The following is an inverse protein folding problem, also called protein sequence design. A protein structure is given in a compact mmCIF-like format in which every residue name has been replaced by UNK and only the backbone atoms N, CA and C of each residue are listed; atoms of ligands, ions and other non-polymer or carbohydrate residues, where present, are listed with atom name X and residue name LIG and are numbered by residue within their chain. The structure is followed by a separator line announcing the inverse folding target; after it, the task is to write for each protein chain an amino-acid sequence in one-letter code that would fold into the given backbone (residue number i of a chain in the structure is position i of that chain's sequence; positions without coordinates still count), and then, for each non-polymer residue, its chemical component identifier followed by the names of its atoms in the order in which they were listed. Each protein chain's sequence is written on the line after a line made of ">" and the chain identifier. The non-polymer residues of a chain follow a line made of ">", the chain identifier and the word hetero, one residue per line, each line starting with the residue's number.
data_IF_456373670674
#
_entry.id   IF_456373670674
#
_cell.length_a   1.000
_cell.length_b   1.000
_cell.length_c   1.000
_cell.angle_alpha   90.00
_cell.angle_beta   90.00
_cell.angle_gamma   90.00
#
_symmetry.space_group_name_H-M   'P 1'
#
loop_
_entity.id
_entity.type
_entity.pdbx_description
1 polymer ?
#
# COMPACT_ATOMS: atom_id res chain seq x y z
N UNK A 1 -25.78 -21.03 -2.59
CA UNK A 1 -26.22 -22.54 -3.65
C UNK A 1 -24.87 -23.68 -2.90
N UNK A 2 -25.24 -24.03 -2.38
CA UNK A 2 -24.39 -25.72 -2.46
C UNK A 2 -22.27 -25.47 -2.45
N UNK A 3 -21.41 -25.35 -1.97
CA UNK A 3 -20.45 -25.52 -2.29
C UNK A 3 -19.27 -25.97 -0.76
N UNK A 4 -19.80 -26.46 -0.30
CA UNK A 4 -19.73 -26.72 1.29
C UNK A 4 -19.26 -28.43 0.92
N UNK A 5 -19.64 -29.17 -0.07
CA UNK A 5 -19.72 -30.47 -0.69
C UNK A 5 -18.70 -31.01 -0.68
N UNK A 6 -17.81 -30.01 -2.17
CA UNK A 6 -16.30 -30.71 -3.19
C UNK A 6 -15.49 -29.77 -2.46
N UNK A 7 -14.19 -30.61 -2.16
CA UNK A 7 -13.40 -29.58 -2.11
C UNK A 7 -12.35 -28.59 -2.68
N UNK A 8 -12.10 -27.46 -3.02
CA UNK A 8 -11.46 -26.72 -3.37
C UNK A 8 -10.53 -27.10 -4.07
N UNK A 9 -10.34 -27.30 -5.29
CA UNK A 9 -9.42 -27.57 -6.20
C UNK A 9 -8.70 -26.58 -7.05
N UNK A 10 -7.62 -27.27 -5.80
CA UNK A 10 -5.95 -26.18 -6.22
C UNK A 10 -5.11 -26.20 -7.02
N UNK A 11 -4.68 -25.30 -7.97
CA UNK A 11 -3.24 -25.25 -8.06
C UNK A 11 -1.96 -25.19 -7.33
N UNK A 12 -1.00 -25.17 -7.08
CA UNK A 12 0.49 -24.06 -6.46
C UNK A 12 1.36 -24.01 -8.02
N UNK A 13 1.43 -22.20 -8.05
CA UNK A 13 2.51 -22.24 -8.91
C UNK A 13 3.81 -21.44 -8.10
N UNK A 14 4.71 -22.48 -8.74
CA UNK A 14 5.81 -22.58 -8.65
C UNK A 14 6.43 -24.23 -7.36
N UNK A 15 7.86 -24.14 -7.38
CA UNK A 15 7.95 -25.76 -7.12
C UNK A 15 9.44 -25.69 -6.21
N UNK A 16 9.56 -24.34 -5.77
CA UNK A 16 10.70 -23.92 -4.51
C UNK A 16 10.56 -24.26 -3.54
N UNK A 17 10.95 -24.03 -2.24
CA UNK A 17 11.10 -24.32 -0.49
C UNK A 17 9.85 -23.74 -0.32
N UNK A 18 9.08 -22.66 -0.69
CA UNK A 18 7.98 -21.93 -0.54
C UNK A 18 6.75 -22.75 -0.51
N UNK A 19 6.70 -23.23 -2.08
CA UNK A 19 5.67 -23.92 -2.97
C UNK A 19 5.27 -25.18 -1.66
N UNK A 20 6.43 -25.81 -1.83
CA UNK A 20 6.58 -27.16 -0.92
C UNK A 20 5.97 -26.88 0.71
N UNK A 21 6.09 -25.72 1.38
CA UNK A 21 5.79 -25.56 2.13
C UNK A 21 4.06 -25.22 2.52
N UNK A 22 3.67 -24.64 1.46
CA UNK A 22 2.01 -24.65 1.17
C UNK A 22 1.55 -25.91 1.47
N UNK A 23 2.05 -26.69 0.29
CA UNK A 23 1.53 -27.74 0.36
C UNK A 23 1.66 -29.16 1.27
N UNK A 24 2.66 -28.70 2.33
CA UNK A 24 2.47 -29.19 3.50
C UNK A 24 1.86 -28.63 4.38
N UNK A 25 1.38 -27.26 4.73
CA UNK A 25 0.49 -26.86 5.48
C UNK A 25 -0.96 -27.03 5.39
N UNK A 26 -1.31 -27.03 3.84
CA UNK A 26 -3.02 -27.32 3.29
C UNK A 26 -2.82 -29.07 3.86
N UNK A 27 -2.10 -29.75 3.96
CA UNK A 27 -2.33 -31.23 4.40
C UNK A 27 -2.43 -31.61 5.64
N UNK A 28 -1.40 -30.61 6.33
CA UNK A 28 -1.43 -30.68 7.99
C UNK A 28 -2.65 -30.25 8.48
N UNK A 29 -3.49 -29.40 7.87
CA UNK A 29 -4.21 -28.67 8.57
C UNK A 29 -5.77 -29.39 7.37
N UNK A 30 -6.26 -30.44 7.49
CA UNK A 30 -7.40 -30.70 6.88
C UNK A 30 -9.01 -30.47 7.10
N UNK A 31 -8.90 -29.41 7.64
CA UNK A 31 -9.92 -28.72 7.83
C UNK A 31 -10.48 -27.83 6.63
N UNK A 32 -9.31 -26.88 5.97
CA UNK A 32 -9.34 -26.05 5.11
C UNK A 32 -9.39 -27.41 3.82
N UNK A 33 -10.66 -27.22 3.45
CA UNK A 33 -11.00 -28.06 2.03
C UNK A 33 -10.43 -28.10 0.75
N UNK A 34 -9.11 -28.04 0.50
CA UNK A 34 -8.33 -27.90 -0.16
C UNK A 34 -7.81 -29.18 -0.90
N UNK A 35 -7.87 -29.82 -2.26
CA UNK A 35 -7.56 -30.73 -3.43
C UNK A 35 -6.49 -29.90 -3.77
N UNK A 36 -5.36 -30.22 -3.27
CA UNK A 36 -4.26 -29.90 -4.39
C UNK A 36 -4.13 -30.91 -5.81
N UNK A 37 -4.57 -30.21 -6.51
CA UNK A 37 -4.35 -30.73 -7.92
C UNK A 37 -3.26 -30.82 -8.49
N UNK A 38 -2.11 -30.10 -8.67
CA UNK A 38 -1.01 -29.84 -9.28
C UNK A 38 -0.21 -28.79 -8.90
N UNK A 39 1.25 -28.95 -9.27
CA UNK A 39 2.12 -27.69 -9.17
C UNK A 39 2.34 -27.44 -10.94
N UNK A 40 2.19 -25.68 -11.08
CA UNK A 40 2.91 -25.57 -12.10
C UNK A 40 4.17 -24.50 -12.05
N UNK A 41 4.95 -24.89 -12.77
CA UNK A 41 6.28 -24.67 -13.06
C UNK A 41 6.47 -23.57 -13.74
N UNK A 42 7.12 -22.54 -13.63
CA UNK A 42 7.82 -21.12 -13.64
C UNK A 42 8.15 -21.41 -15.19
N UNK A 43 9.31 -22.30 -15.01
CA UNK A 43 10.17 -22.34 -16.06
C UNK A 43 9.41 -23.45 -17.10
N UNK A 44 8.71 -24.28 -16.67
CA UNK A 44 8.59 -25.55 -18.15
C UNK A 44 9.75 -26.93 -18.06
N UNK A 45 10.48 -26.70 -17.21
CA UNK A 45 11.99 -27.48 -16.92
C UNK A 45 11.51 -28.81 -16.63
N UNK A 46 10.86 -29.14 -15.84
CA UNK A 46 10.07 -30.56 -14.98
C UNK A 46 8.76 -30.41 -15.04
N UNK A 47 7.77 -30.71 -16.15
CA UNK A 47 7.14 -31.29 -16.31
C UNK A 47 6.84 -33.01 -16.24
N UNK A 48 5.52 -33.04 -15.62
CA UNK A 48 5.27 -34.88 -15.35
C UNK A 48 6.29 -35.34 -14.41
N UNK A 49 7.31 -34.27 -13.72
CA UNK A 49 7.83 -34.67 -12.15
C UNK A 49 7.15 -34.73 -11.26
N UNK A 50 7.14 -35.11 -9.73
CA UNK A 50 6.34 -35.50 -8.64
C UNK A 50 7.04 -34.59 -7.63
N UNK A 51 6.28 -33.91 -7.32
CA UNK A 51 7.20 -33.31 -5.53
C UNK A 51 5.93 -33.43 -4.35
N UNK A 52 6.77 -34.44 -3.44
CA UNK A 52 5.83 -34.49 -2.09
C UNK A 52 4.55 -35.59 -2.68
N UNK A 53 4.58 -36.00 -4.08
CA UNK A 53 3.49 -37.29 -4.24
C UNK A 53 2.85 -36.41 -5.25
N UNK A 54 3.02 -34.87 -5.33
CA UNK A 54 1.90 -33.71 -6.37
C UNK A 54 2.93 -33.76 -7.63
N UNK A 55 2.11 -34.08 -9.18
CA UNK A 55 2.47 -34.28 -10.16
C UNK A 55 2.60 -32.34 -10.64
N UNK A 56 3.84 -32.27 -11.33
CA UNK A 56 3.85 -30.55 -12.39
C UNK A 56 3.28 -31.36 -13.28
N UNK A 57 1.86 -30.44 -13.42
CA UNK A 57 0.95 -30.55 -14.76
C UNK A 57 0.83 -29.92 -15.86
N UNK A 58 1.85 -28.13 -15.09
CA UNK A 58 2.10 -27.59 -16.67
C UNK A 58 2.92 -26.41 -16.17
N UNK A 59 2.82 -25.58 -16.75
CA UNK A 59 3.08 -23.66 -16.48
C UNK A 59 2.96 -23.05 -16.51
N UNK A 60 3.31 -21.62 -16.14
CA UNK A 60 2.41 -20.88 -16.22
C UNK A 60 2.05 -20.12 -17.68
N UNK A 61 2.51 -20.16 -19.15
CA UNK A 61 1.74 -20.51 -19.99
C UNK A 61 0.80 -21.45 -20.35
N UNK A 62 0.79 -22.45 -20.16
CA UNK A 62 -0.03 -23.51 -20.25
C UNK A 62 -1.28 -23.78 -18.96
N UNK A 63 -1.13 -22.88 -17.52
CA UNK A 63 -2.09 -23.05 -16.86
C UNK A 63 -3.42 -23.00 -16.69
N UNK A 64 -3.77 -22.10 -17.84
CA UNK A 64 -5.38 -21.92 -18.51
C UNK A 64 -5.88 -23.14 -18.98
N UNK A 65 -4.96 -24.20 -19.33
CA UNK A 65 -5.93 -25.62 -20.31
C UNK A 65 -6.03 -25.84 -18.78
N UNK A 66 -4.68 -26.02 -18.00
CA UNK A 66 -4.66 -27.33 -16.73
C UNK A 66 -5.86 -26.57 -16.00
N UNK A 67 -6.33 -25.42 -15.87
CA UNK A 67 -7.72 -24.90 -14.95
C UNK A 67 -8.47 -25.27 -15.24
N UNK A 68 -8.90 -25.42 -16.80
CA UNK A 68 -9.98 -25.56 -17.33
C UNK A 68 -10.11 -27.24 -17.65
N UNK A 69 -9.10 -28.33 -17.89
CA UNK A 69 -9.05 -29.62 -17.84
C UNK A 69 -9.19 -30.24 -16.56
N UNK A 70 -8.86 -29.86 -15.68
CA UNK A 70 -8.61 -30.34 -14.26
C UNK A 70 -9.79 -29.42 -13.49
N UNK A 71 -10.56 -28.45 -13.59
CA UNK A 71 -11.68 -27.87 -13.54
C UNK A 71 -11.19 -27.25 -11.31
N UNK A 72 -9.92 -26.51 -12.37
CA UNK A 72 -9.46 -25.80 -10.74
C UNK A 72 -10.45 -24.83 -10.65
N UNK A 73 -10.38 -24.42 -9.03
CA UNK A 73 -10.96 -22.76 -8.61
C UNK A 73 -10.49 -22.14 -7.76
N UNK A 74 -9.29 -22.78 -7.67
CA UNK A 74 -8.19 -22.03 -7.01
C UNK A 74 -6.77 -21.98 -7.06
N UNK A 75 -5.90 -20.90 -7.62
CA UNK A 75 -4.92 -21.11 -8.04
C UNK A 75 -3.90 -20.19 -7.21
N UNK A 76 -2.96 -20.79 -6.13
CA UNK A 76 -2.19 -20.30 -5.34
C UNK A 76 -0.79 -19.72 -5.56
N UNK A 77 -0.37 -18.61 -5.68
CA UNK A 77 1.04 -18.61 -5.86
C UNK A 77 2.15 -18.03 -4.90
N UNK A 78 3.33 -19.01 -4.95
CA UNK A 78 4.44 -18.72 -4.48
C UNK A 78 5.33 -17.41 -4.85
N UNK A 79 5.35 -15.96 -3.85
CA UNK A 79 5.88 -15.51 -4.44
C UNK A 79 7.49 -15.45 -4.45
N UNK A 80 8.16 -16.20 -4.15
CA UNK A 80 9.54 -16.90 -3.69
C UNK A 80 9.75 -17.07 -5.56
N UNK A 81 8.68 -18.20 -5.94
CA UNK A 81 9.17 -18.64 -7.00
C UNK A 81 8.50 -17.59 -8.41
N UNK A 82 8.17 -16.78 -8.29
CA UNK A 82 7.14 -15.95 -9.45
C UNK A 82 7.33 -14.69 -9.10
N UNK A 83 7.76 -13.76 -10.28
CA UNK A 83 7.33 -12.23 -9.73
C UNK A 83 6.24 -11.86 -9.61
N UNK A 84 6.03 -10.91 -9.43
CA UNK A 84 4.54 -9.80 -9.08
C UNK A 84 4.10 -9.79 -10.55
N UNK A 85 4.79 -9.06 -11.55
CA UNK A 85 4.72 -8.90 -12.79
C UNK A 85 4.35 -10.13 -13.32
N UNK A 86 4.70 -11.01 -13.16
CA UNK A 86 4.25 -12.45 -14.32
C UNK A 86 2.88 -12.88 -13.54
N UNK A 87 2.59 -12.96 -12.44
CA UNK A 87 1.72 -13.01 -11.35
C UNK A 87 0.30 -12.07 -12.39
N UNK A 88 0.49 -11.22 -12.11
CA UNK A 88 -0.50 -10.83 -12.87
C UNK A 88 -0.70 -11.06 -14.76
N UNK A 89 0.22 -10.97 -14.92
CA UNK A 89 0.10 -12.02 -16.61
C UNK A 89 -0.37 -13.32 -16.59
N UNK A 90 -0.04 -13.73 -15.99
CA UNK A 90 -0.44 -15.11 -15.65
C UNK A 90 -2.34 -14.94 -15.54
N UNK A 91 -2.76 -14.20 -14.08
CA UNK A 91 -3.76 -13.90 -14.24
C UNK A 91 -4.58 -13.20 -15.19
N UNK A 92 -4.10 -12.05 -15.98
CA UNK A 92 -4.72 -11.68 -17.08
C UNK A 92 -4.81 -12.52 -18.30
N UNK A 93 -4.03 -13.53 -18.33
CA UNK A 93 -4.11 -14.19 -19.32
C UNK A 93 -5.46 -15.48 -19.71
N UNK A 94 -5.30 -16.20 -18.14
CA UNK A 94 -6.51 -17.35 -17.89
C UNK A 94 -7.65 -16.98 -17.59
N UNK A 95 -8.19 -15.86 -17.75
CA UNK A 95 -9.59 -14.98 -17.98
C UNK A 95 -10.76 -15.99 -17.31
N UNK A 96 -10.23 -17.26 -16.47
CA UNK A 96 -11.58 -18.26 -16.07
C UNK A 96 -12.32 -18.03 -15.29
N UNK A 97 -13.64 -17.23 -15.74
CA UNK A 97 -14.85 -17.12 -14.64
C UNK A 97 -14.68 -18.47 -13.58
N UNK A 98 -14.82 -17.86 -11.69
CA UNK A 98 -14.73 -18.32 -10.87
C UNK A 98 -13.60 -19.31 -10.70
N UNK A 99 -12.28 -19.00 -10.89
CA UNK A 99 -11.17 -19.02 -10.22
C UNK A 99 -10.96 -18.22 -9.32
N UNK A 100 -10.34 -18.45 -8.15
CA UNK A 100 -9.92 -17.21 -7.26
C UNK A 100 -8.56 -17.51 -7.14
N UNK A 101 -7.51 -16.65 -7.03
CA UNK A 101 -6.42 -16.38 -7.26
C UNK A 101 -5.42 -15.73 -6.08
N UNK A 102 -4.66 -16.21 -5.28
CA UNK A 102 -4.14 -15.69 -3.71
C UNK A 102 -2.47 -15.97 -3.89
N UNK A 103 -2.05 -15.04 -3.27
CA UNK A 103 -0.88 -14.92 -3.17
C UNK A 103 0.29 -14.96 -1.56
N UNK A 104 0.99 -16.16 -1.54
CA UNK A 104 1.57 -16.63 -0.16
C UNK A 104 3.06 -15.71 0.14
N UNK A 105 3.26 -14.42 0.34
CA UNK A 105 4.19 -13.86 0.44
C UNK A 105 5.59 -14.73 1.33
N UNK A 106 7.03 -14.05 1.10
CA UNK A 106 7.98 -15.29 1.57
C UNK A 106 8.33 -15.01 2.97
N UNK A 107 8.03 -13.89 3.44
CA UNK A 107 7.87 -13.20 4.68
C UNK A 107 6.58 -13.43 5.88
N UNK A 108 6.26 -14.07 6.38
CA UNK A 108 5.17 -14.34 7.52
C UNK A 108 3.69 -13.12 7.44
N UNK A 109 2.70 -13.22 6.49
CA UNK A 109 1.18 -13.70 6.86
C UNK A 109 1.02 -13.73 5.64
N UNK A 110 0.02 -14.78 5.24
CA UNK A 110 -1.04 -15.42 4.37
C UNK A 110 -1.34 -13.97 4.04
N UNK A 111 -1.73 -13.63 3.08
CA UNK A 111 -2.60 -12.93 2.93
C UNK A 111 -3.52 -13.03 1.66
N UNK A 112 -4.98 -13.46 1.99
CA UNK A 112 -6.10 -14.43 1.31
C UNK A 112 -6.80 -13.11 0.71
N UNK A 113 -6.35 -12.53 -0.08
CA UNK A 113 -6.89 -11.24 -1.22
C UNK A 113 -8.01 -12.77 -1.85
N UNK A 114 -9.35 -12.63 -2.06
CA UNK A 114 -10.45 -13.16 -2.91
C UNK A 114 -10.24 -12.23 -4.53
N UNK A 115 -9.21 -12.23 -5.03
CA UNK A 115 -9.51 -11.89 -6.62
C UNK A 115 -10.60 -12.44 -7.34
N UNK A 116 -12.10 -12.14 -7.83
CA UNK A 116 -13.11 -12.97 -8.93
C UNK A 116 -12.57 -11.93 -9.63
N UNK A 117 -12.54 -12.74 -10.82
CA UNK A 117 -12.25 -12.59 -12.14
C UNK A 117 -13.82 -12.34 -13.04
N UNK A 118 -13.94 -11.10 -12.44
CA UNK A 118 -15.65 -10.78 -13.55
C UNK A 118 -15.18 -9.31 -13.70
N UNK A 119 -14.38 -8.76 -13.37
CA UNK A 119 -13.63 -6.95 -14.03
C UNK A 119 -12.34 -7.24 -14.30
N UNK A 120 -12.00 -7.48 -15.57
CA UNK A 120 -10.81 -7.98 -16.13
C UNK A 120 -10.80 -6.49 -17.23
N UNK A 121 -10.79 -4.97 -15.92
CA UNK A 121 -10.81 -3.54 -16.71
C UNK A 121 -9.94 -2.94 -15.69
N UNK A 122 -9.46 -3.27 -14.51
CA UNK A 122 -8.88 -2.78 -12.97
C UNK A 122 -7.77 -3.48 -12.79
N UNK A 123 -6.76 -2.92 -13.44
CA UNK A 123 -5.42 -3.07 -12.82
C UNK A 123 -5.82 -3.40 -11.08
N UNK A 124 -5.09 -4.57 -11.13
CA UNK A 124 -5.31 -4.81 -9.40
C UNK A 124 -5.12 -3.52 -8.02
N UNK A 125 -6.08 -3.00 -7.96
CA UNK A 125 -5.96 -2.20 -6.83
C UNK A 125 -6.04 -2.51 -5.62
N UNK A 126 -4.63 -2.67 -5.34
CA UNK A 126 -4.27 -2.74 -4.08
C UNK A 126 -4.82 -1.55 -3.41
N UNK A 127 -5.77 -1.55 -2.71
CA UNK A 127 -6.52 -0.33 -1.95
C UNK A 127 -5.42 0.12 -1.29
N UNK A 128 -4.39 0.98 -1.42
CA UNK A 128 -3.40 1.25 -0.43
C UNK A 128 -4.31 2.25 0.63
N UNK A 129 -5.05 1.79 1.89
CA UNK A 129 -5.42 2.22 2.83
C UNK A 129 -4.35 3.26 3.28
N UNK A 130 -4.83 4.60 2.90
CA UNK A 130 -3.80 5.50 3.34
C UNK A 130 -4.42 5.70 4.65
N UNK A 131 -3.30 5.96 5.72
CA UNK A 131 -4.11 6.14 7.10
C UNK A 131 -4.43 7.51 7.01
N UNK A 132 -4.38 8.29 6.51
CA UNK A 132 -5.10 9.82 6.48
C UNK A 132 -6.57 10.18 5.70
N UNK A 133 -6.72 8.75 5.18
CA UNK A 133 -8.16 8.80 4.94
C UNK A 133 -8.92 7.87 6.26
N UNK A 134 -8.31 7.09 7.20
CA UNK A 134 -8.95 7.14 8.30
C UNK A 134 -9.46 8.10 8.92
N UNK A 135 -11.21 7.64 9.04
CA UNK A 135 -11.37 8.35 9.82
C UNK A 135 -11.19 8.79 11.50
N UNK A 136 -10.76 8.08 12.13
CA UNK A 136 -10.01 7.95 13.12
C UNK A 136 -8.36 9.00 13.77
N UNK A 137 -8.02 8.53 12.52
CA UNK A 137 -6.34 9.23 12.36
C UNK A 137 -7.45 10.79 11.75
N UNK A 138 -8.18 11.06 10.85
CA UNK A 138 -8.27 11.98 10.53
C UNK A 138 -8.65 13.12 11.68
N UNK A 139 -9.60 12.76 12.72
CA UNK A 139 -10.03 13.26 13.58
C UNK A 139 -9.21 13.07 14.66
N UNK A 140 -8.20 12.36 14.84
CA UNK A 140 -6.73 12.59 15.54
C UNK A 140 -5.68 14.09 15.48
N UNK A 141 -5.72 14.00 14.14
CA UNK A 141 -5.12 14.73 13.33
C UNK A 141 -5.48 16.19 13.39
N UNK A 142 -7.17 16.54 12.96
CA UNK A 142 -7.56 17.51 13.66
C UNK A 142 -7.46 18.48 14.87
N UNK A 143 -7.61 17.30 16.06
CA UNK A 143 -7.51 17.20 17.55
C UNK A 143 -6.24 18.40 17.92
N UNK A 144 -5.08 17.41 16.97
CA UNK A 144 -3.67 17.74 17.41
C UNK A 144 -3.48 18.99 16.76
N UNK A 145 -4.05 18.96 15.47
CA UNK A 145 -3.85 20.84 15.15
C UNK A 145 -4.45 21.71 15.59
N UNK A 146 -5.47 21.67 16.53
CA UNK A 146 -6.13 22.64 16.98
C UNK A 146 -5.61 22.74 18.19
N UNK A 147 -5.58 21.64 19.20
CA UNK A 147 -4.33 22.11 20.37
C UNK A 147 -3.08 22.61 19.89
N UNK A 148 -2.55 22.46 19.49
CA UNK A 148 -1.30 22.71 18.43
C UNK A 148 -1.16 24.44 18.28
N UNK A 149 -2.59 24.39 17.59
CA UNK A 149 -2.49 25.77 17.42
C UNK A 149 -3.19 27.17 17.69
N UNK A 150 -3.57 26.29 19.35
CA UNK A 150 -4.44 27.32 19.93
C UNK A 150 -3.23 27.58 21.30
N UNK A 151 -2.29 26.93 21.56
CA UNK A 151 -0.92 26.80 22.55
C UNK A 151 -0.20 28.07 21.50
N UNK A 152 0.15 27.62 20.02
CA UNK A 152 0.86 28.77 19.73
C UNK A 152 0.38 30.06 19.41
N UNK A 153 -0.90 30.33 19.37
CA UNK A 153 -1.83 31.76 19.29
C UNK A 153 -1.91 32.23 20.71
N UNK A 154 -1.66 31.38 21.31
CA UNK A 154 -1.36 32.06 22.82
C UNK A 154 -0.31 32.93 23.74
N UNK A 155 0.77 31.67 22.85
CA UNK A 155 2.24 31.77 23.79
C UNK A 155 3.01 32.12 22.68
N UNK A 156 3.53 31.84 21.40
CA UNK A 156 4.25 31.91 20.50
C UNK A 156 4.10 32.93 19.50
N UNK A 157 2.62 32.76 18.84
CA UNK A 157 2.59 33.90 18.12
C UNK A 157 2.66 35.67 18.11
N UNK A 158 2.00 36.11 19.25
CA UNK A 158 2.25 37.21 19.42
C UNK A 158 3.73 37.69 19.49
N UNK A 159 4.38 37.17 19.90
CA UNK A 159 5.89 37.27 19.85
C UNK A 159 6.70 37.41 18.72
N UNK A 160 5.95 36.31 18.03
CA UNK A 160 6.43 36.31 16.34
C UNK A 160 5.65 36.91 15.83
N UNK A 161 4.40 37.90 16.00
CA UNK A 161 4.20 39.12 15.20
C UNK A 161 4.63 40.27 15.15
N UNK A 162 5.16 40.47 16.94
CA UNK A 162 5.70 41.83 16.93
C UNK A 162 7.24 41.51 16.06
N UNK A 163 7.46 40.78 16.38
CA UNK A 163 9.25 40.93 15.83
C UNK A 163 9.61 40.63 14.30
N UNK A 164 8.55 40.09 13.78
CA UNK A 164 8.58 39.87 12.44
C UNK A 164 8.21 41.13 11.85
N UNK A 165 7.52 42.24 11.96
CA UNK A 165 7.42 43.35 12.05
C UNK A 165 8.67 44.28 11.60
N UNK A 166 10.06 43.75 12.19
CA UNK A 166 11.34 44.23 12.03
C UNK A 166 12.10 43.94 10.93
N UNK A 167 11.92 42.54 9.58
CA UNK A 167 12.11 42.44 8.67
C UNK A 167 13.33 41.26 8.86
N UNK A 168 13.40 40.38 9.80
CA UNK A 168 13.85 39.20 9.95
C UNK A 168 12.45 38.43 10.07
N UNK A 169 12.56 37.63 9.14
CA UNK A 169 11.55 36.76 8.57
C UNK A 169 12.10 35.28 8.17
N UNK A 170 12.06 34.38 8.90
CA UNK A 170 13.40 32.88 9.03
C UNK A 170 12.13 32.30 8.60
N UNK A 171 12.17 31.10 8.00
CA UNK A 171 11.48 30.09 7.52
C UNK A 171 10.28 29.95 8.71
N UNK A 172 10.77 29.90 9.81
CA UNK A 172 10.26 29.61 10.89
C UNK A 172 8.86 30.15 11.26
N UNK A 173 9.41 31.61 11.23
CA UNK A 173 8.30 32.66 11.72
C UNK A 173 7.83 32.85 11.10
N UNK A 174 7.85 32.31 9.83
CA UNK A 174 6.71 32.42 8.62
C UNK A 174 5.70 31.15 8.60
N UNK A 175 6.36 30.23 9.34
CA UNK A 175 5.14 29.27 9.54
C UNK A 175 4.37 29.32 10.73
N UNK A 176 4.67 29.81 11.76
CA UNK A 176 3.92 30.08 12.76
C UNK A 176 2.83 31.42 12.49
N UNK A 177 3.16 31.92 11.59
CA UNK A 177 2.18 33.36 11.17
C UNK A 177 0.83 32.48 10.32
N UNK A 178 1.17 30.98 9.92
CA UNK A 178 0.03 30.21 9.48
C UNK A 178 -1.05 29.93 10.33
N UNK A 179 -0.37 30.31 11.72
CA UNK A 179 -1.15 29.70 12.99
C UNK A 179 -2.62 29.58 12.58
N UNK A 180 -3.53 31.02 12.16
CA UNK A 180 -4.59 31.41 11.95
C UNK A 180 -5.37 30.44 10.82
N UNK A 181 -4.66 30.18 10.26
CA UNK A 181 -5.31 29.28 8.68
C UNK A 181 -5.31 27.38 9.09
N UNK A 182 -4.40 27.28 10.16
CA UNK A 182 -4.28 25.87 10.54
C UNK A 182 -5.54 26.30 11.80
N UNK A 183 -6.23 26.72 12.68
CA UNK A 183 -7.13 27.04 13.45
C UNK A 183 -8.41 26.68 12.44
N UNK A 184 -8.22 27.66 11.52
CA UNK A 184 -9.77 27.51 10.64
C UNK A 184 -10.15 26.26 9.98
N UNK A 185 -9.07 25.36 9.66
CA UNK A 185 -9.04 24.34 8.68
C UNK A 185 -8.77 24.76 7.11
N UNK A 186 -8.25 25.44 7.07
CA UNK A 186 -7.50 25.55 5.77
C UNK A 186 -6.21 25.10 5.30
N UNK A 187 -5.76 24.60 6.48
CA UNK A 187 -4.54 23.97 6.56
C UNK A 187 -4.20 23.10 7.88
N UNK A 188 -3.19 22.25 7.34
CA UNK A 188 -2.67 21.18 8.51
C UNK A 188 -1.22 21.76 9.20
N UNK A 189 -0.48 21.81 10.74
CA UNK A 189 0.40 22.16 10.71
C UNK A 189 1.49 20.85 9.91
N UNK A 190 0.67 20.14 9.47
CA UNK A 190 1.95 18.81 8.39
C UNK A 190 1.11 18.36 7.49
N UNK A 191 1.45 18.41 6.27
CA UNK A 191 0.77 17.87 5.39
C UNK A 191 1.55 17.98 4.13
N UNK A 192 0.95 18.10 2.69
CA UNK A 192 1.65 18.07 1.34
C UNK A 192 1.67 19.73 1.11
N UNK A 193 2.86 19.83 0.44
CA UNK A 193 2.54 21.10 -0.09
C UNK A 193 1.52 21.62 -1.15
N UNK A 194 0.91 22.98 -0.57
CA UNK A 194 -0.40 23.20 -1.66
C UNK A 194 0.04 22.89 -3.25
N UNK A 195 0.75 23.03 -3.36
CA UNK A 195 1.10 23.17 -5.10
C UNK A 195 0.58 21.71 -5.39
N UNK A 196 0.90 20.64 -4.55
CA UNK A 196 0.59 19.24 -4.89
C UNK A 196 -0.46 18.49 -4.77
N UNK A 197 -1.26 19.26 -4.07
CA UNK A 197 -2.73 18.82 -3.61
C UNK A 197 -3.82 18.90 -4.86
N UNK A 198 -3.80 19.97 -5.65
CA UNK A 198 -4.26 20.01 -6.99
C UNK A 198 -4.02 19.16 -7.99
N UNK A 199 -2.53 18.66 -8.00
CA UNK A 199 -1.75 18.00 -9.02
C UNK A 199 -2.12 16.11 -8.85
N UNK A 200 -1.90 15.79 -7.42
CA UNK A 200 -2.44 14.63 -7.01
C UNK A 200 -3.95 14.28 -7.10
N UNK A 201 -4.69 15.23 -7.13
CA UNK A 201 -6.21 14.97 -7.37
C UNK A 201 -6.41 14.91 -8.89
N UNK A 202 -5.38 15.55 -9.57
CA UNK A 202 -5.95 15.36 -11.41
C UNK A 202 -5.55 13.96 -12.14
N UNK A 203 -4.76 12.98 -11.09
CA UNK A 203 -4.42 12.27 -11.99
C UNK A 203 -5.13 10.63 -12.27
N UNK A 204 -6.53 11.44 -12.53
CA UNK A 204 -7.78 10.26 -12.69
C UNK A 204 -7.95 8.95 -11.16
N UNK A 205 -7.37 8.80 -10.33
CA UNK A 205 -7.01 8.43 -9.25
C UNK A 205 -7.02 9.34 -7.90
N UNK A 206 -8.46 9.63 -7.64
CA UNK A 206 -8.57 10.81 -6.41
C UNK A 206 -8.24 10.38 -4.89
N UNK A 207 -6.38 9.90 -4.69
CA UNK A 207 -5.99 9.89 -3.72
C UNK A 207 -6.22 11.10 -2.78
N UNK A 208 -6.94 10.89 -2.01
CA UNK A 208 -6.46 12.22 -0.87
C UNK A 208 -5.77 12.14 0.08
N UNK A 209 -4.50 12.98 -0.12
CA UNK A 209 -3.33 13.24 0.51
C UNK A 209 -3.73 14.30 1.72
N UNK A 210 -4.76 14.43 2.50
CA UNK A 210 -4.38 15.32 3.58
C UNK A 210 -4.81 16.83 3.11
N UNK A 211 -5.07 17.63 3.72
CA UNK A 211 -5.11 19.16 3.64
C UNK A 211 -3.48 19.53 3.80
N UNK A 212 -3.40 20.58 2.77
CA UNK A 212 -1.94 21.63 3.13
C UNK A 212 -1.54 21.41 3.88
N UNK A 213 -0.18 21.35 3.75
CA UNK A 213 1.17 21.88 5.44
C UNK A 213 1.36 23.17 5.23
N UNK A 214 1.44 23.41 6.21
CA UNK A 214 2.69 24.35 6.62
C UNK A 214 3.79 23.97 6.48
N UNK A 215 4.55 23.03 7.11
CA UNK A 215 5.54 22.24 6.99
C UNK A 215 4.81 20.79 5.96
N UNK A 216 5.80 19.68 5.68
CA UNK A 216 5.64 18.87 5.23
C UNK A 216 6.91 17.72 4.89
N UNK A 217 6.69 16.32 4.29
CA UNK A 217 7.79 15.59 4.46
C UNK A 217 8.46 16.29 2.81
N UNK A 218 7.93 17.13 1.98
CA UNK A 218 9.26 17.29 1.33
C UNK A 218 10.21 18.59 1.45
N UNK A 219 10.04 19.52 2.60
CA UNK A 219 10.57 20.62 2.61
C UNK A 219 11.34 19.91 3.52
N UNK A 220 11.66 18.76 4.53
CA UNK A 220 12.40 18.46 5.57
C UNK A 220 13.26 17.23 4.62
N UNK A 221 12.94 16.37 3.69
CA UNK A 221 14.02 15.68 3.03
C UNK A 221 14.65 16.41 1.65
N UNK A 222 14.80 17.56 1.85
CA UNK A 222 15.31 18.53 0.63
C UNK A 222 17.04 18.63 1.42
N UNK A 223 18.07 17.72 0.69
CA UNK A 223 19.00 18.11 0.31
C UNK A 223 19.66 18.22 -1.26
N UNK A 224 18.72 18.52 -1.81
CA UNK A 224 18.54 19.18 -3.21
C UNK A 224 17.45 19.68 -4.06
N UNK A 225 17.85 19.79 -5.49
CA UNK A 225 16.29 20.07 -5.98
C UNK A 225 15.66 18.75 -6.27
N UNK A 226 14.71 18.42 -5.89
CA UNK A 226 13.83 17.04 -6.07
C UNK A 226 13.55 17.38 -7.17
N UNK A 227 13.24 16.02 -8.01
CA UNK A 227 12.17 16.17 -9.16
C UNK A 227 10.82 16.23 -8.72
N UNK A 228 9.72 16.59 -9.80
CA UNK A 228 8.13 16.38 -9.55
C UNK A 228 7.84 14.80 -8.98
N UNK A 229 8.31 13.96 -9.49
CA UNK A 229 8.22 12.62 -9.45
C UNK A 229 8.32 11.96 -7.75
N UNK A 230 10.15 12.47 -7.26
CA UNK A 230 10.66 12.10 -6.24
C UNK A 230 9.17 12.88 -5.07
N UNK A 231 9.46 14.34 -5.09
CA UNK A 231 8.26 15.24 -4.46
C UNK A 231 6.65 14.12 -4.22
N UNK A 232 6.16 13.92 -5.53
CA UNK A 232 5.00 12.70 -5.23
C UNK A 232 5.01 11.32 -4.48
N UNK A 233 6.42 10.58 -4.85
CA UNK A 233 6.74 9.79 -4.04
C UNK A 233 6.61 9.82 -2.62
N UNK A 234 7.23 11.01 -2.08
CA UNK A 234 7.67 11.41 -0.77
C UNK A 234 6.02 11.78 -0.10
N UNK A 235 5.45 12.59 -0.77
CA UNK A 235 3.73 12.98 -0.26
C UNK A 235 3.26 11.32 -0.25
N UNK A 236 3.03 10.61 -0.82
CA UNK A 236 2.22 9.76 -1.01
C UNK A 236 2.85 8.63 0.30
N UNK A 237 4.49 8.46 0.27
CA UNK A 237 4.82 7.47 1.15
C UNK A 237 4.09 8.20 2.55
N UNK A 238 4.24 9.78 3.37
CA UNK A 238 3.26 10.37 4.29
C UNK A 238 2.17 10.14 4.71
N UNK A 239 1.56 10.19 3.35
CA UNK A 239 -0.40 9.75 3.39
C UNK A 239 -0.47 8.27 3.22
N UNK A 240 0.35 7.10 3.15
CA UNK A 240 0.20 6.02 3.66
C UNK A 240 0.74 6.20 4.85
N UNK A 241 1.46 6.20 5.39
CA UNK A 241 1.85 5.91 6.91
C UNK A 241 1.96 6.96 7.93
N UNK A 242 0.86 7.70 7.68
CA UNK A 242 0.67 9.04 8.36
C UNK A 242 0.08 8.72 9.78
N UNK A 243 0.73 9.12 10.80
CA UNK A 243 0.68 9.24 12.33
C UNK A 243 0.87 10.47 13.29
N UNK A 244 0.42 10.72 14.66
CA UNK A 244 0.79 11.97 15.23
C UNK A 244 2.30 11.31 15.74
N UNK A 245 3.20 10.65 16.00
CA UNK A 245 4.76 10.79 15.51
C UNK A 245 5.53 11.28 14.56
N UNK A 246 4.59 10.85 13.40
CA UNK A 246 5.75 11.03 12.68
C UNK A 246 5.75 12.54 11.79
N UNK A 247 4.47 13.20 12.20
CA UNK A 247 3.84 15.19 12.20
C UNK A 247 4.79 15.46 13.61
N UNK A 248 4.70 14.99 14.43
CA UNK A 248 6.03 15.61 15.85
C UNK A 248 7.45 15.76 15.42
N UNK A 249 7.58 14.38 15.16
CA UNK A 249 9.28 14.52 14.12
C UNK A 249 9.64 15.18 13.14
N UNK A 250 8.76 15.95 12.31
CA UNK A 250 8.30 16.58 11.32
C UNK A 250 8.61 17.73 11.81
N UNK A 251 7.71 18.24 12.78
CA UNK A 251 7.84 19.32 13.50
C UNK A 251 9.29 20.16 14.13
N UNK A 252 9.06 18.97 15.04
CA UNK A 252 10.90 19.04 15.86
C UNK A 252 11.63 19.39 14.94
N UNK A 253 11.96 18.46 13.81
CA UNK A 253 12.79 18.44 13.21
C UNK A 253 13.21 20.04 11.84
N UNK A 254 12.01 20.33 11.93
CA UNK A 254 11.69 21.67 11.13
C UNK A 254 12.19 22.78 12.01
N UNK A 255 11.52 22.64 13.21
CA UNK A 255 11.79 23.86 14.72
C UNK A 255 13.37 24.26 15.30
N UNK A 256 13.99 22.92 15.24
CA UNK A 256 15.05 22.45 15.54
C UNK A 256 16.73 22.63 14.23
N UNK A 257 15.84 22.56 13.29
CA UNK A 257 17.24 22.71 11.84
C UNK A 257 17.53 21.82 11.58
N UNK A 258 17.10 20.45 13.02
CA UNK A 258 17.62 19.17 12.31
C UNK A 258 17.74 18.80 11.01
N UNK A 259 16.78 19.15 10.33
CA UNK A 259 16.90 18.80 8.95
C UNK A 259 17.19 19.65 7.76
N UNK A 260 18.29 20.42 8.30
CA UNK A 260 18.57 21.61 6.98
C UNK A 260 20.02 21.37 7.24
#
# INVERSE_FOLDING_TARGET
>A
KNEALFGRRALIVGIGGSAQEILRRLNSHPRDLYHIVGFIDVNLQRLGERINGVEILGSTETIGKVIDEHRVTDVIFSAEDISFEDILSVIGRTKSPGVNYSIVPTNREVIVGKWGVDTLDEVPLVEIEYNINLPSHRFAKRAFDIATSLVSLLFIYPLVFVFSRNKLSTSTAGAILQTPRVLKGEMSWVGPPGDMVPLLAQDGRTIYVGKPGVVGPVQLYTHGKLSLDDKRKLVLSYAKNQSLSLDIEILVRFFTGLGE
#
